data_IF_282715622802
#
_entry.id   IF_282715622802
#
_cell.length_a   1.000
_cell.length_b   1.000
_cell.length_c   1.000
_cell.angle_alpha   90.00
_cell.angle_beta   90.00
_cell.angle_gamma   90.00
#
_symmetry.space_group_name_H-M   'P 1'
#
loop_
_entity.id
_entity.type
_entity.pdbx_description
1 polymer ?
#
# COMPACT_ATOMS: atom_id res chain seq x y z
N UNK A 1 -15.16 3.59 -7.73
CA UNK A 1 -13.76 2.83 -6.59
C UNK A 1 -13.91 1.94 -5.48
N UNK A 2 -13.81 0.53 -5.87
CA UNK A 2 -14.02 0.15 -4.61
C UNK A 2 -12.59 -0.14 -4.08
N UNK A 3 -12.44 0.15 -2.64
CA UNK A 3 -11.31 -0.18 -1.64
C UNK A 3 -11.76 -1.14 -0.96
N UNK A 4 -9.83 -1.79 -0.82
CA UNK A 4 -10.17 -3.03 -0.18
C UNK A 4 -9.03 -3.19 0.58
N UNK A 5 -8.63 -3.81 2.12
CA UNK A 5 -7.06 -4.21 2.54
C UNK A 5 -6.87 -5.70 2.81
N UNK A 6 -6.20 -6.11 2.40
CA UNK A 6 -5.42 -7.50 2.65
C UNK A 6 -5.23 -7.39 4.12
N UNK A 7 -5.34 -8.79 4.15
CA UNK A 7 -4.50 -9.22 5.72
C UNK A 7 -3.45 -9.03 6.42
N UNK A 8 -2.69 -9.09 5.62
CA UNK A 8 -1.30 -8.52 5.96
C UNK A 8 -0.91 -6.80 6.37
N UNK A 9 -1.94 -6.66 5.47
CA UNK A 9 -1.83 -4.89 5.37
C UNK A 9 -2.80 -5.11 7.15
N UNK A 10 -3.74 -5.31 6.91
CA UNK A 10 -4.52 -5.03 8.09
C UNK A 10 -3.65 -5.43 9.34
N UNK A 11 -3.31 -6.56 9.63
CA UNK A 11 -2.15 -7.48 11.04
C UNK A 11 -1.31 -6.02 11.11
N UNK A 12 -0.54 -5.86 9.72
CA UNK A 12 0.48 -4.50 10.39
C UNK A 12 0.31 -3.32 10.90
N UNK A 13 -0.39 -2.98 10.04
CA UNK A 13 -1.01 -1.14 10.73
C UNK A 13 -1.67 -1.62 11.92
N UNK A 14 -1.99 -2.42 12.34
CA UNK A 14 -2.53 -2.84 13.86
C UNK A 14 -1.48 -2.71 14.94
N UNK A 15 -0.37 -3.48 14.45
CA UNK A 15 0.96 -3.46 15.63
C UNK A 15 1.65 -2.13 15.30
N UNK A 16 1.71 -1.35 14.66
CA UNK A 16 2.41 0.08 14.42
C UNK A 16 1.73 0.82 15.84
N UNK A 17 2.59 1.10 16.55
CA UNK A 17 2.00 1.99 18.03
C UNK A 17 2.53 3.67 17.38
N UNK A 18 3.02 3.84 16.65
CA UNK A 18 3.36 5.13 15.91
C UNK A 18 2.41 5.89 15.34
N UNK A 19 2.01 7.16 16.16
CA UNK A 19 0.69 7.92 15.50
C UNK A 19 1.42 8.42 14.38
N UNK A 20 2.32 8.69 14.17
CA UNK A 20 3.29 9.42 13.22
C UNK A 20 3.28 8.74 12.15
N UNK A 21 3.49 7.49 12.13
CA UNK A 21 3.83 6.29 11.01
C UNK A 21 2.14 6.15 10.83
N UNK A 22 0.94 6.21 11.41
CA UNK A 22 -0.30 5.38 11.11
C UNK A 22 -0.52 6.81 9.81
N UNK A 23 -0.44 8.14 10.67
CA UNK A 23 -0.81 9.34 10.19
C UNK A 23 -0.25 9.57 8.41
N UNK A 24 1.27 8.63 8.19
CA UNK A 24 1.71 8.91 7.14
C UNK A 24 1.09 8.10 6.20
N UNK A 25 0.86 6.76 6.73
CA UNK A 25 0.00 5.69 6.19
C UNK A 25 -1.19 6.21 5.03
N UNK A 26 -1.99 6.36 6.25
CA UNK A 26 -3.13 7.41 5.97
C UNK A 26 -3.50 8.46 4.88
N UNK A 27 -2.34 9.19 4.80
CA UNK A 27 -1.58 10.55 4.14
C UNK A 27 -1.31 9.60 2.29
N UNK A 28 -0.75 8.79 2.55
CA UNK A 28 -0.74 7.80 0.95
C UNK A 28 -1.76 7.03 0.83
N UNK A 29 -2.61 6.54 1.57
CA UNK A 29 -3.90 5.90 0.85
C UNK A 29 -4.26 6.95 0.24
N UNK A 30 -4.95 8.20 0.76
CA UNK A 30 -5.04 9.00 0.32
C UNK A 30 -5.41 9.07 -1.02
N UNK A 31 -3.63 9.80 -1.37
CA UNK A 31 -2.95 9.93 -2.48
C UNK A 31 -3.22 9.08 -3.34
N UNK A 32 -3.03 8.04 -3.08
CA UNK A 32 -3.23 6.89 -4.10
C UNK A 32 -4.86 6.26 -4.46
N UNK A 33 -5.48 5.98 -3.63
CA UNK A 33 -6.99 6.45 -4.06
C UNK A 33 -7.03 7.97 -5.35
N UNK A 34 -6.57 8.82 -4.99
CA UNK A 34 -6.87 9.76 -5.93
C UNK A 34 -6.09 9.86 -6.87
N UNK A 35 -5.21 8.61 -7.50
CA UNK A 35 -4.17 8.55 -8.38
C UNK A 35 -3.68 7.07 -8.41
N UNK A 36 -4.04 6.21 -8.45
CA UNK A 36 -3.74 4.61 -8.34
C UNK A 36 -1.97 4.24 -8.83
N UNK A 37 -2.11 5.36 -9.91
CA UNK A 37 -0.36 4.90 -10.84
C UNK A 37 0.64 6.05 -10.15
N UNK A 38 0.15 6.65 -8.80
CA UNK A 38 1.59 7.21 -8.17
C UNK A 38 2.66 6.37 -7.68
N UNK A 39 2.17 5.07 -7.27
CA UNK A 39 2.83 4.15 -7.15
C UNK A 39 4.54 3.48 -7.60
N UNK A 40 5.28 3.01 -7.55
CA UNK A 40 6.09 2.71 -8.44
C UNK A 40 6.05 1.23 -8.65
N UNK A 41 5.87 0.61 -9.76
CA UNK A 41 5.80 -1.30 -10.46
C UNK A 41 6.90 -1.71 -9.54
N UNK A 42 6.21 -2.43 -9.41
CA UNK A 42 6.58 -3.68 -8.43
C UNK A 42 7.52 -4.25 -9.99
N UNK A 43 8.89 -5.16 -9.64
CA UNK A 43 9.46 -6.21 -10.76
C UNK A 43 8.99 -7.27 -10.91
N UNK A 44 9.43 -8.03 -11.98
CA UNK A 44 9.60 -9.57 -11.32
C UNK A 44 8.26 -10.14 -11.95
N UNK A 45 7.20 -10.05 -12.43
CA UNK A 45 5.81 -10.62 -12.72
C UNK A 45 5.13 -10.09 -12.12
N UNK A 46 5.07 -9.17 -11.38
CA UNK A 46 3.82 -8.87 -10.27
C UNK A 46 3.06 -7.52 -11.33
N UNK A 47 2.63 -7.84 -12.17
CA UNK A 47 2.08 -7.19 -12.73
C UNK A 47 0.48 -6.70 -11.97
N UNK A 48 0.43 -5.10 -12.35
CA UNK A 48 -0.88 -4.29 -11.28
C UNK A 48 -0.04 -3.94 -10.08
N UNK A 49 1.34 -4.30 -9.62
CA UNK A 49 1.18 -4.25 -8.14
C UNK A 49 2.35 -3.04 -8.23
N UNK A 50 2.27 -2.24 -7.15
CA UNK A 50 2.52 -0.91 -6.84
C UNK A 50 3.44 -0.91 -5.48
N UNK A 51 3.97 -0.29 -5.41
CA UNK A 51 4.68 -0.21 -3.78
C UNK A 51 5.02 1.58 -4.09
N UNK A 52 4.68 1.82 -2.61
CA UNK A 52 4.94 3.33 -2.23
C UNK A 52 5.84 3.40 -0.83
N UNK A 53 7.07 4.61 -0.80
CA UNK A 53 8.11 4.36 0.25
C UNK A 53 7.74 5.25 1.67
N UNK A 54 7.11 4.78 2.91
CA UNK A 54 6.84 5.58 4.12
C UNK A 54 7.78 5.33 4.79
N UNK A 55 8.99 5.50 5.17
CA UNK A 55 9.94 5.29 5.80
C UNK A 55 9.58 5.11 7.42
N UNK A 56 10.13 3.98 7.93
CA UNK A 56 10.94 3.05 7.02
C UNK A 56 10.37 1.85 6.78
N UNK A 57 8.73 1.74 6.29
CA UNK A 57 8.07 0.97 5.82
C UNK A 57 8.15 1.10 3.98
N UNK A 58 7.37 -0.35 3.37
CA UNK A 58 6.95 0.14 2.61
C UNK A 58 5.38 -0.27 2.41
N UNK A 59 4.69 0.41 1.09
CA UNK A 59 3.10 0.36 1.26
C UNK A 59 2.77 -0.72 -0.10
N UNK A 60 2.81 -1.85 -0.11
CA UNK A 60 2.11 -2.32 -1.87
C UNK A 60 1.07 -2.10 -1.79
N UNK A 61 0.61 -2.34 -3.08
CA UNK A 61 -0.81 -2.33 -3.81
C UNK A 61 -1.22 -2.75 -4.69
N UNK A 62 -2.45 -3.30 -5.06
CA UNK A 62 -2.70 -3.81 -6.74
C UNK A 62 -3.78 -2.97 -6.81
N UNK A 63 -3.82 -2.07 -8.23
CA UNK A 63 -4.97 -1.83 -8.69
C UNK A 63 -5.40 -2.01 -9.99
N UNK A 64 -6.84 -3.08 -10.06
CA UNK A 64 -7.25 -3.63 -10.95
C UNK A 64 -8.05 -2.63 -11.59
N UNK A 65 -7.88 -2.04 -12.53
CA UNK A 65 -8.21 -1.11 -13.89
C UNK A 65 -9.90 -1.18 -14.08
N UNK A 66 -9.63 -2.47 -14.50
CA UNK A 66 -11.13 -3.44 -15.47
C UNK A 66 -12.13 -3.50 -13.88
N UNK A 67 -11.89 -3.67 -12.73
CA UNK A 67 -12.95 -3.77 -11.68
C UNK A 67 -12.58 -2.70 -11.23
N UNK A 68 -12.31 -1.55 -11.38
CA UNK A 68 -12.26 -0.29 -10.82
C UNK A 68 -11.87 -0.91 -9.14
N UNK A 69 -11.05 -1.80 -8.34
CA UNK A 69 -10.74 -2.05 -7.12
C UNK A 69 -9.31 -2.00 -6.93
N UNK A 70 -9.10 -1.42 -5.83
CA UNK A 70 -7.86 -1.16 -5.21
C UNK A 70 -7.38 -1.98 -3.89
N UNK A 71 -6.68 -2.42 -3.64
CA UNK A 71 -6.31 -3.45 -2.53
C UNK A 71 -5.11 -2.89 -2.39
N UNK A 72 -4.97 -2.95 -1.12
CA UNK A 72 -3.93 -2.55 -0.43
C UNK A 72 -3.36 -4.25 0.56
N UNK A 73 -2.15 -4.26 -0.19
CA UNK A 73 -1.74 -5.76 0.11
C UNK A 73 -0.84 -6.08 1.06
N UNK A 74 0.11 -5.17 1.58
CA UNK A 74 1.18 -5.73 2.88
C UNK A 74 1.99 -4.02 3.27
N UNK A 75 2.27 -3.87 4.02
CA UNK A 75 3.33 -2.91 4.74
C UNK A 75 3.75 -3.80 5.46
N UNK A 76 5.22 -3.94 5.06
CA UNK A 76 6.20 -4.02 5.64
C UNK A 76 7.67 -3.38 5.59
N UNK A 77 8.44 -3.30 6.75
CA UNK A 77 9.73 -2.86 6.97
C UNK A 77 11.02 -2.94 5.84
N UNK A 78 11.41 -1.99 5.07
CA UNK A 78 11.84 -2.38 3.76
C UNK A 78 13.33 -3.34 4.08
N UNK A 79 13.75 -3.69 5.60
CA UNK A 79 14.84 -4.65 5.24
C UNK A 79 14.17 -6.01 5.63
N UNK A 80 12.81 -6.38 5.44
CA UNK A 80 12.53 -8.04 5.54
C UNK A 80 12.02 -8.21 4.26
N UNK A 81 12.04 -7.37 3.13
CA UNK A 81 12.55 -7.65 1.99
C UNK A 81 13.07 -9.27 1.58
#
# INVERSE_FOLDING_TARGET
>A
MTVAYGASFEKTIRKIGDGRIKDRVKQQIIRIVNDPEIGKPMRYGRKQTREVYIPPFRLSYCYDQQKDLLIFLDLYHKDEQ
#
